data_IF_782847531207
#
_entry.id   IF_782847531207
#
_cell.length_a   1.000
_cell.length_b   1.000
_cell.length_c   1.000
_cell.angle_alpha   90.00
_cell.angle_beta   90.00
_cell.angle_gamma   90.00
#
_symmetry.space_group_name_H-M   'P 1'
#
loop_
_entity.id
_entity.type
_entity.pdbx_description
1 polymer ?
#
# COMPACT_ATOMS: atom_id res chain seq x y z
N UNK A 1 6.48 -6.45 15.62
CA UNK A 1 6.29 -5.00 16.20
C UNK A 1 6.87 -4.22 15.85
N UNK A 2 6.92 -3.31 14.56
CA UNK A 2 8.33 -2.82 14.04
C UNK A 2 8.01 -1.38 14.60
N UNK A 3 6.80 -0.65 14.60
CA UNK A 3 6.34 0.55 14.80
C UNK A 3 5.63 0.84 16.27
N UNK A 4 5.94 2.06 17.27
CA UNK A 4 5.17 2.68 18.37
C UNK A 4 4.81 3.81 18.03
N UNK A 5 3.64 4.31 18.48
CA UNK A 5 3.18 5.64 18.71
C UNK A 5 3.23 6.15 20.11
N UNK A 6 3.55 7.21 20.38
CA UNK A 6 2.96 8.49 21.53
C UNK A 6 2.79 9.60 20.82
N UNK A 7 1.22 10.56 21.45
CA UNK A 7 0.82 11.42 20.95
C UNK A 7 0.87 12.17 22.62
N UNK A 8 1.16 13.85 22.21
CA UNK A 8 0.71 14.66 23.70
C UNK A 8 0.42 16.05 22.83
N UNK A 9 -0.50 16.61 23.48
CA UNK A 9 -1.50 17.87 23.19
C UNK A 9 0.12 18.66 23.47
N UNK A 10 -0.16 20.04 22.87
CA UNK A 10 0.69 20.89 23.16
C UNK A 10 -0.14 22.41 23.31
N UNK A 11 0.42 23.29 23.71
CA UNK A 11 -0.33 24.84 23.67
C UNK A 11 -1.10 25.10 22.52
N UNK A 12 -1.69 25.99 21.98
CA UNK A 12 -2.00 26.87 20.58
C UNK A 12 -2.52 25.73 19.56
N UNK A 13 -3.27 24.57 20.20
CA UNK A 13 -3.63 23.76 19.51
C UNK A 13 -2.81 23.10 18.41
N UNK A 14 -1.90 22.67 18.99
CA UNK A 14 -0.51 21.85 18.51
C UNK A 14 -0.59 20.45 18.89
N UNK A 15 0.02 19.38 18.08
CA UNK A 15 0.01 18.00 18.56
C UNK A 15 1.10 17.47 18.32
N UNK A 16 1.93 16.95 19.54
CA UNK A 16 3.07 16.34 18.85
C UNK A 16 2.84 14.77 18.56
N UNK A 17 3.71 14.63 18.06
CA UNK A 17 3.60 13.22 17.72
C UNK A 17 5.00 12.56 17.72
N UNK A 18 5.47 11.18 18.26
CA UNK A 18 6.67 10.38 18.42
C UNK A 18 6.17 9.50 18.01
N UNK A 19 6.99 9.05 16.92
CA UNK A 19 7.06 7.50 16.08
C UNK A 19 8.60 6.72 16.57
N UNK A 20 8.35 5.67 16.74
CA UNK A 20 9.72 4.97 17.32
C UNK A 20 9.72 3.23 16.87
N UNK A 21 10.63 3.47 16.08
CA UNK A 21 10.76 2.41 15.37
C UNK A 21 12.04 1.27 15.69
N UNK A 22 11.53 -0.01 15.64
CA UNK A 22 12.16 -1.18 16.15
C UNK A 22 14.21 -0.74 15.12
N UNK A 23 14.82 -0.68 16.21
CA UNK A 23 16.46 -0.61 15.75
C UNK A 23 17.16 -1.61 15.63
N UNK A 24 16.87 -2.56 14.26
CA UNK A 24 17.73 -4.13 14.62
C UNK A 24 18.84 -3.36 13.70
N UNK A 25 19.51 -2.04 13.65
CA UNK A 25 20.82 -1.92 12.67
C UNK A 25 21.41 -1.46 14.56
N UNK A 26 21.40 -1.58 15.86
CA UNK A 26 21.79 -2.08 17.09
C UNK A 26 22.22 -2.99 17.45
N UNK A 27 22.18 -4.26 16.66
CA UNK A 27 22.45 -5.43 16.54
C UNK A 27 23.00 -5.57 14.88
N UNK A 28 23.03 -5.59 14.11
CA UNK A 28 23.39 -5.82 12.61
C UNK A 28 24.04 -4.71 12.34
N UNK A 29 25.17 -4.81 12.41
CA UNK A 29 26.30 -3.37 11.94
C UNK A 29 26.45 -3.68 9.88
N UNK A 30 26.78 -2.72 9.93
CA UNK A 30 27.06 -3.08 8.38
C UNK A 30 28.22 -3.77 7.98
N UNK A 31 28.15 -4.68 6.94
CA UNK A 31 29.49 -5.57 6.64
C UNK A 31 29.28 -7.04 7.24
N UNK A 32 28.55 -7.04 8.45
CA UNK A 32 28.18 -8.69 9.32
C UNK A 32 27.59 -9.26 8.26
N UNK A 33 27.89 -10.85 8.80
CA UNK A 33 27.18 -11.80 7.84
C UNK A 33 25.39 -12.00 7.82
N UNK A 34 24.90 -11.28 8.92
CA UNK A 34 23.66 -10.91 8.95
C UNK A 34 23.43 -9.35 7.85
N UNK A 35 23.95 -8.40 8.03
CA UNK A 35 23.87 -7.56 6.82
C UNK A 35 23.79 -8.23 5.61
N UNK A 36 24.94 -8.63 5.43
CA UNK A 36 25.09 -9.63 3.95
C UNK A 36 23.89 -10.09 3.68
N UNK A 37 23.26 -11.21 4.82
CA UNK A 37 22.09 -11.33 4.18
C UNK A 37 20.90 -11.18 4.41
N UNK A 38 21.06 -10.26 5.05
CA UNK A 38 19.84 -9.12 4.89
C UNK A 38 19.44 -8.19 3.67
N UNK A 39 20.52 -7.81 3.18
CA UNK A 39 21.10 -7.30 1.98
C UNK A 39 20.54 -8.10 0.74
N UNK A 40 20.98 -9.57 0.42
CA UNK A 40 20.01 -10.68 -0.43
C UNK A 40 18.64 -10.77 -0.36
N UNK A 41 18.52 -10.57 0.80
CA UNK A 41 16.89 -11.14 0.61
C UNK A 41 16.03 -9.63 0.64
N UNK A 42 16.66 -8.62 0.53
CA UNK A 42 16.01 -7.04 0.57
C UNK A 42 14.50 -6.79 1.37
N UNK A 43 14.25 -8.05 1.12
CA UNK A 43 12.41 -7.71 2.09
C UNK A 43 12.10 -9.19 2.81
N UNK A 44 11.39 -9.14 4.11
CA UNK A 44 10.53 -10.29 4.00
C UNK A 44 9.59 -10.88 3.02
N UNK A 45 9.51 -11.62 2.54
CA UNK A 45 8.11 -12.38 1.88
C UNK A 45 6.99 -12.98 2.19
N UNK A 46 5.74 -12.28 2.61
CA UNK A 46 4.72 -13.01 3.04
C UNK A 46 3.67 -13.20 2.25
N UNK A 47 3.61 -14.36 2.46
CA UNK A 47 2.18 -15.41 1.70
C UNK A 47 1.35 -15.93 2.39
N UNK A 48 0.63 -16.18 1.90
CA UNK A 48 -0.92 -16.74 2.56
C UNK A 48 -0.58 -17.52 3.35
N UNK A 49 -0.88 -17.52 4.83
CA UNK A 49 -0.29 -18.48 6.04
C UNK A 49 0.95 -18.33 6.81
N UNK A 50 2.03 -18.05 6.08
CA UNK A 50 3.26 -17.55 6.55
C UNK A 50 4.25 -16.44 6.05
N UNK A 51 5.06 -16.18 6.35
CA UNK A 51 6.02 -15.36 5.93
C UNK A 51 7.68 -16.04 5.84
N UNK A 52 8.07 -15.36 4.96
CA UNK A 52 9.91 -15.85 5.05
C UNK A 52 10.47 -14.58 5.24
N UNK A 53 10.74 -14.29 6.87
CA UNK A 53 11.53 -13.32 7.53
C UNK A 53 12.96 -12.75 6.66
N UNK A 54 13.47 -11.40 6.28
CA UNK A 54 14.41 -11.22 5.94
C UNK A 54 15.80 -11.08 7.41
N UNK A 55 15.16 -10.89 8.34
CA UNK A 55 16.17 -11.00 9.40
C UNK A 55 15.63 -12.53 9.70
N UNK A 56 16.85 -12.98 11.05
CA UNK A 56 16.78 -14.07 11.69
C UNK A 56 15.59 -13.75 12.60
N UNK A 57 14.56 -15.08 13.31
CA UNK A 57 13.41 -14.75 14.08
C UNK A 57 13.51 -14.51 15.18
N UNK A 58 14.57 -14.77 16.01
CA UNK A 58 15.20 -14.55 17.07
C UNK A 58 15.23 -13.20 17.42
N UNK A 59 15.38 -12.17 15.88
CA UNK A 59 15.56 -10.66 15.86
C UNK A 59 14.22 -10.29 15.81
N UNK A 60 13.49 -11.00 14.83
CA UNK A 60 12.44 -9.99 14.27
C UNK A 60 11.17 -9.64 15.12
N UNK A 61 11.21 -11.27 16.29
CA UNK A 61 10.18 -11.29 16.62
C UNK A 61 9.95 -11.25 18.02
N UNK A 62 11.50 -11.45 18.15
CA UNK A 62 11.71 -11.23 20.09
C UNK A 62 12.56 -10.09 20.15
N UNK A 63 13.64 -10.13 19.84
CA UNK A 63 14.78 -8.90 20.50
C UNK A 63 14.60 -7.16 19.76
N UNK A 64 13.73 -7.23 18.65
CA UNK A 64 13.33 -5.98 18.04
C UNK A 64 12.08 -5.40 18.36
N UNK A 65 11.33 -6.86 18.28
CA UNK A 65 9.93 -6.59 17.92
C UNK A 65 9.26 -5.61 19.12
N UNK A 66 8.65 -4.55 19.25
CA UNK A 66 8.09 -3.66 20.35
C UNK A 66 7.08 -4.07 21.28
N UNK A 67 7.31 -5.20 21.75
CA UNK A 67 6.58 -6.30 22.81
C UNK A 67 5.65 -5.04 23.93
N UNK A 68 4.48 -5.59 23.98
CA UNK A 68 3.93 -4.69 25.39
C UNK A 68 4.69 -5.02 26.80
N UNK A 69 4.93 -4.30 27.64
CA UNK A 69 5.72 -4.16 28.52
C UNK A 69 7.00 -4.89 29.34
N UNK A 70 7.92 -4.58 28.05
CA UNK A 70 9.18 -5.05 27.56
C UNK A 70 10.07 -3.81 26.95
N UNK A 71 11.08 -3.61 27.38
CA UNK A 71 12.20 -2.20 27.30
C UNK A 71 12.67 -2.62 26.12
N UNK A 72 13.17 -1.86 24.71
CA UNK A 72 13.44 -2.02 23.93
C UNK A 72 14.24 -0.84 23.29
N UNK A 73 15.36 -0.93 22.34
CA UNK A 73 15.85 0.25 21.75
C UNK A 73 15.13 0.67 20.82
N UNK A 74 15.33 1.85 20.06
CA UNK A 74 14.53 2.40 19.33
C UNK A 74 15.09 3.46 18.58
N UNK A 75 14.75 3.55 17.46
CA UNK A 75 15.03 4.89 16.55
C UNK A 75 13.49 5.55 16.70
N UNK A 76 13.71 6.72 17.13
CA UNK A 76 12.70 7.54 17.28
C UNK A 76 12.82 8.99 16.64
N UNK A 77 11.38 9.49 16.08
CA UNK A 77 11.15 11.08 15.19
C UNK A 77 10.03 11.57 16.15
N UNK A 78 10.79 12.58 16.50
CA UNK A 78 9.80 13.82 17.32
C UNK A 78 9.03 14.84 16.42
N UNK A 79 8.21 15.36 15.98
CA UNK A 79 7.63 15.75 15.37
C UNK A 79 6.45 16.85 15.63
N UNK A 80 6.60 18.18 15.34
CA UNK A 80 4.92 19.02 15.91
C UNK A 80 3.92 19.28 14.35
N UNK A 81 2.79 18.89 14.75
CA UNK A 81 1.59 18.84 14.06
C UNK A 81 1.06 20.04 14.53
N UNK A 82 0.68 21.20 13.25
CA UNK A 82 0.17 22.43 13.48
C UNK A 82 -1.51 22.06 13.24
N UNK A 83 -2.62 22.76 13.70
CA UNK A 83 -3.94 22.92 13.57
C UNK A 83 -4.53 22.19 12.30
N UNK A 84 -3.56 22.67 10.96
CA UNK A 84 -4.22 22.02 9.60
C UNK A 84 -3.45 20.38 9.40
N UNK A 85 -2.48 20.15 10.46
CA UNK A 85 -1.99 18.96 9.85
C UNK A 85 -0.33 19.22 9.65
N UNK A 86 0.14 20.14 9.45
CA UNK A 86 1.07 20.11 8.91
C UNK A 86 2.21 20.18 9.53
N UNK A 87 3.45 19.51 9.08
CA UNK A 87 4.55 18.89 10.01
C UNK A 87 5.26 20.48 9.82
N UNK A 88 5.56 20.73 11.13
CA UNK A 88 6.34 22.05 11.39
C UNK A 88 7.47 21.71 11.33
N UNK A 89 8.61 22.60 11.22
CA UNK A 89 10.21 22.38 10.69
C UNK A 89 10.84 22.31 11.94
N UNK A 90 10.26 21.98 13.32
CA UNK A 90 11.26 21.79 14.41
C UNK A 90 11.32 19.64 14.34
N UNK A 91 11.57 19.40 13.83
CA UNK A 91 11.57 17.69 13.55
C UNK A 91 12.94 17.25 14.27
N UNK A 92 12.63 15.99 15.17
CA UNK A 92 14.69 15.64 15.21
C UNK A 92 14.06 14.07 15.93
N UNK A 93 15.44 13.94 14.75
CA UNK A 93 15.65 12.36 15.22
C UNK A 93 16.57 11.79 16.67
N UNK A 94 16.18 10.69 17.19
CA UNK A 94 17.26 10.22 18.10
C UNK A 94 17.16 9.13 18.35
N UNK A 95 17.80 8.26 19.14
CA UNK A 95 17.94 7.16 19.29
C UNK A 95 17.10 7.59 21.18
N UNK A 96 16.72 6.42 21.49
CA UNK A 96 15.85 6.32 22.40
C UNK A 96 15.33 4.76 22.96
N UNK A 97 15.19 4.80 24.25
CA UNK A 97 14.64 3.19 25.10
C UNK A 97 13.00 3.61 25.32
N UNK A 98 12.11 2.50 24.76
CA UNK A 98 10.81 2.73 25.39
C UNK A 98 10.73 0.99 25.62
N UNK A 99 9.10 1.43 26.56
CA UNK A 99 8.50 0.42 26.80
C UNK A 99 6.85 0.99 26.14
N UNK A 100 6.47 -0.36 25.84
CA UNK A 100 5.16 -0.19 24.97
C UNK A 100 4.17 -0.37 26.39
N UNK A 101 3.12 0.42 26.61
CA UNK A 101 2.19 -0.26 27.26
C UNK A 101 1.17 -0.10 27.28
N UNK A 102 1.13 -0.67 25.69
CA UNK A 102 -0.04 -2.16 25.62
C UNK A 102 -0.31 -2.29 23.96
N UNK A 103 -0.52 -3.54 23.58
CA UNK A 103 -0.36 -4.61 22.22
C UNK A 103 -1.73 -4.47 21.56
N UNK A 104 -2.03 -3.21 21.16
CA UNK A 104 -3.72 -3.10 20.40
C UNK A 104 -3.90 -3.37 18.97
N UNK A 105 -4.71 -3.57 18.86
CA UNK A 105 -5.45 -4.72 17.40
C UNK A 105 -6.32 -3.80 16.77
N UNK A 106 -5.61 -3.51 15.07
CA UNK A 106 -6.89 -2.80 14.38
C UNK A 106 -8.15 -2.70 14.44
N UNK A 107 -8.79 -3.95 14.83
CA UNK A 107 -10.39 -3.91 14.79
C UNK A 107 -10.63 -3.17 16.20
N UNK A 108 -10.28 -3.86 17.16
CA UNK A 108 -10.71 -3.26 18.67
C UNK A 108 -10.87 -2.05 18.95
N UNK A 109 -9.81 -1.18 18.34
CA UNK A 109 -9.35 0.22 18.43
C UNK A 109 -10.74 0.81 17.45
N UNK A 110 -10.86 -0.10 15.94
CA UNK A 110 -11.83 0.79 15.28
C UNK A 110 -13.45 0.84 16.24
N UNK A 111 -13.24 -0.13 16.56
CA UNK A 111 -14.57 -0.60 16.83
C UNK A 111 -15.01 0.30 18.24
N UNK A 112 -13.65 0.23 19.05
CA UNK A 112 -14.08 1.07 20.47
C UNK A 112 -14.48 2.68 19.85
N UNK A 113 -13.54 3.04 18.54
CA UNK A 113 -13.82 4.19 18.78
C UNK A 113 -14.71 4.84 17.49
N UNK A 114 -15.52 4.01 17.20
CA UNK A 114 -17.07 3.76 16.49
C UNK A 114 -18.27 3.43 17.27
N UNK A 115 -17.59 3.30 18.61
CA UNK A 115 -18.76 2.98 19.98
C UNK A 115 -19.24 1.52 19.00
N UNK A 116 -18.57 0.73 18.77
CA UNK A 116 -18.91 -0.59 18.85
C UNK A 116 -18.38 -1.59 19.45
N UNK A 117 -18.55 -2.55 19.60
CA UNK A 117 -17.70 -3.94 20.30
C UNK A 117 -17.73 -3.80 21.67
N UNK A 118 -17.01 -4.66 22.35
CA UNK A 118 -16.73 -4.79 23.50
C UNK A 118 -15.31 -4.79 24.39
N UNK A 119 -14.79 -4.39 23.60
CA UNK A 119 -13.18 -4.28 23.81
C UNK A 119 -13.31 -2.79 24.04
N UNK A 120 -12.31 -2.19 24.84
CA UNK A 120 -11.94 -0.86 25.70
C UNK A 120 -10.54 -0.70 26.42
N UNK A 121 -10.18 0.71 25.87
CA UNK A 121 -8.63 0.46 26.88
C UNK A 121 -8.49 -0.02 28.19
N UNK A 122 -7.05 -1.09 28.54
CA UNK A 122 -7.50 -1.20 30.03
C UNK A 122 -6.44 -0.49 30.62
N UNK A 123 -6.81 1.15 30.36
CA UNK A 123 -6.50 2.27 31.02
C UNK A 123 -6.98 3.69 30.53
N UNK A 124 -7.39 5.29 31.09
CA UNK A 124 -7.68 5.97 30.81
C UNK A 124 -6.36 7.12 30.20
N UNK A 125 -5.12 6.20 30.45
CA UNK A 125 -4.23 7.10 29.51
C UNK A 125 -3.62 6.08 28.19
N UNK A 126 -4.15 5.09 27.98
CA UNK A 126 -4.24 4.06 26.72
C UNK A 126 -5.66 4.78 26.12
N UNK A 127 -6.59 5.04 26.67
CA UNK A 127 -7.87 5.54 25.83
C UNK A 127 -7.89 6.83 25.42
N UNK A 128 -6.73 7.62 26.20
CA UNK A 128 -6.50 9.30 26.18
C UNK A 128 -5.58 8.93 24.60
N UNK A 129 -4.33 8.51 24.66
CA UNK A 129 -3.32 7.94 23.39
C UNK A 129 -4.27 7.18 22.11
N UNK A 130 -5.11 7.05 22.34
CA UNK A 130 -6.08 6.82 21.17
C UNK A 130 -7.16 7.66 20.68
N UNK A 131 -7.17 8.52 21.45
CA UNK A 131 -8.13 10.05 20.64
C UNK A 131 -7.14 10.66 20.35
N UNK A 132 -6.11 10.84 21.10
CA UNK A 132 -4.93 11.77 20.19
C UNK A 132 -4.49 11.44 18.75
N UNK A 133 -4.54 10.27 18.99
CA UNK A 133 -3.91 9.71 17.60
C UNK A 133 -4.76 9.42 16.81
N UNK A 134 -6.27 9.65 16.81
CA UNK A 134 -7.51 9.80 16.10
C UNK A 134 -7.32 11.35 15.53
N UNK A 135 -6.87 12.05 16.43
CA UNK A 135 -6.94 13.62 15.95
C UNK A 135 -5.83 14.09 14.97
N UNK A 136 -4.77 13.21 15.14
CA UNK A 136 -3.78 13.35 14.29
C UNK A 136 -3.81 12.89 12.85
N UNK A 137 -4.62 11.56 12.95
CA UNK A 137 -5.25 10.94 11.66
C UNK A 137 -5.86 11.96 11.00
N UNK A 138 -6.68 12.80 11.76
CA UNK A 138 -8.12 14.03 10.90
C UNK A 138 -7.30 14.65 10.30
N UNK A 139 -6.20 15.41 11.53
CA UNK A 139 -5.50 16.34 10.69
C UNK A 139 -4.24 16.13 9.00
N UNK A 140 -3.93 14.95 9.63
CA UNK A 140 -2.57 14.66 8.60
C UNK A 140 -3.20 14.24 7.31
N UNK A 141 -5.03 13.58 7.63
CA UNK A 141 -5.61 13.33 6.62
C UNK A 141 -6.24 13.98 5.54
N UNK A 142 -6.80 15.68 6.15
CA UNK A 142 -6.97 17.18 6.15
C UNK A 142 -5.67 17.87 5.43
N UNK A 143 -4.66 17.72 5.86
CA UNK A 143 -3.55 18.21 5.45
C UNK A 143 -3.29 17.37 3.97
N UNK A 144 -3.39 16.38 3.91
CA UNK A 144 -2.94 15.49 2.55
C UNK A 144 -4.34 15.67 1.47
N UNK A 145 -5.67 15.86 2.01
CA UNK A 145 -6.63 16.03 1.13
C UNK A 145 -6.37 17.59 0.14
N UNK A 146 -5.90 18.04 1.13
CA UNK A 146 -5.59 19.49 0.65
C UNK A 146 -4.29 19.96 -0.07
N UNK A 147 -3.48 19.10 0.15
CA UNK A 147 -1.76 19.35 -0.08
C UNK A 147 -1.00 18.36 -1.08
N UNK A 148 -1.74 17.31 -0.98
CA UNK A 148 -1.09 15.84 -1.45
C UNK A 148 -2.32 15.10 -2.04
N UNK A 149 -1.94 13.68 -2.36
CA UNK A 149 -3.26 12.39 -2.70
C UNK A 149 -3.29 11.73 -1.48
N UNK A 150 -4.51 11.45 -1.45
CA UNK A 150 -5.19 10.21 -0.70
C UNK A 150 -5.40 9.27 -1.40
N UNK A 151 -5.28 8.25 -1.47
CA UNK A 151 -5.82 7.12 -2.46
C UNK A 151 -6.77 6.34 -1.63
N UNK A 152 -8.15 6.22 -2.66
CA UNK A 152 -9.13 4.98 -2.44
C UNK A 152 -8.55 4.36 -2.00
N UNK A 153 -8.95 3.85 -0.93
CA UNK A 153 -9.05 2.39 -0.42
C UNK A 153 -9.78 0.98 -0.95
N UNK A 154 -8.81 -0.12 -1.41
CA UNK A 154 -9.03 -1.43 -1.51
C UNK A 154 -8.99 -1.84 -0.70
N UNK A 155 -10.14 -3.37 -0.27
CA UNK A 155 -10.03 -4.07 1.07
C UNK A 155 -8.53 -4.63 0.35
N UNK A 156 -8.09 -5.58 1.90
CA UNK A 156 -7.26 -6.34 1.40
C UNK A 156 -7.47 -7.23 2.04
N UNK A 157 -7.14 -8.47 1.04
CA UNK A 157 -7.69 -9.87 1.19
C UNK A 157 -7.09 -11.04 2.14
N UNK A 158 -7.64 -11.23 2.81
CA UNK A 158 -7.06 -12.61 4.00
C UNK A 158 -7.35 -13.70 4.31
N UNK A 159 -6.44 -14.49 3.08
CA UNK A 159 -6.71 -15.75 3.57
C UNK A 159 -6.86 -16.32 5.06
N UNK A 160 -7.44 -16.90 5.67
CA UNK A 160 -7.81 -18.09 6.53
C UNK A 160 -7.46 -19.08 6.14
N UNK A 161 -6.56 -19.94 6.63
CA UNK A 161 -5.84 -21.13 6.67
C UNK A 161 -6.29 -22.27 7.59
N UNK A 162 -6.53 -23.32 7.43
CA UNK A 162 -6.73 -24.64 8.46
C UNK A 162 -5.36 -25.32 8.56
N UNK A 163 -5.47 -26.51 9.48
CA UNK A 163 -3.98 -26.69 10.02
C UNK A 163 -3.43 -27.03 8.93
N UNK A 164 -3.80 -28.06 7.86
CA UNK A 164 -3.44 -28.68 6.65
C UNK A 164 -2.91 -27.62 5.79
N UNK A 165 -3.35 -26.34 5.80
CA UNK A 165 -2.80 -25.30 4.89
C UNK A 165 -4.29 -24.95 3.75
N UNK A 166 -5.79 -26.10 4.13
CA UNK A 166 -6.93 -25.99 3.68
C UNK A 166 -7.01 -24.50 3.55
N UNK A 167 -7.71 -23.89 2.45
CA UNK A 167 -8.79 -22.62 2.51
C UNK A 167 -9.60 -22.98 3.56
N UNK A 168 -9.98 -22.12 4.22
CA UNK A 168 -10.73 -21.97 5.09
C UNK A 168 -12.62 -21.03 4.58
N UNK A 169 -11.60 -19.90 4.37
CA UNK A 169 -12.48 -18.62 3.96
C UNK A 169 -11.19 -17.35 3.33
N UNK A 170 -11.70 -16.52 2.33
CA UNK A 170 -10.92 -15.61 2.26
C UNK A 170 -12.10 -14.35 2.30
N UNK A 171 -11.84 -13.65 3.15
CA UNK A 171 -12.19 -12.35 3.72
C UNK A 171 -11.70 -11.22 3.36
N UNK A 172 -12.59 -10.06 2.78
CA UNK A 172 -11.96 -8.55 2.34
C UNK A 172 -12.29 -7.72 3.96
N UNK A 173 -10.99 -7.23 4.52
CA UNK A 173 -10.41 -6.82 4.94
C UNK A 173 -10.82 -4.80 4.78
N UNK A 174 -11.68 -4.33 5.41
CA UNK A 174 -11.65 -3.33 5.31
C UNK A 174 -10.82 -2.37 6.13
N UNK A 175 -10.35 -1.40 5.65
CA UNK A 175 -9.40 -0.56 6.18
C UNK A 175 -10.20 0.93 7.12
N UNK A 176 -10.01 0.48 8.67
CA UNK A 176 -10.74 1.05 9.30
C UNK A 176 -9.91 2.15 9.84
N UNK A 177 -10.44 2.99 10.91
CA UNK A 177 -9.87 4.26 11.88
C UNK A 177 -8.53 4.15 11.77
N UNK A 178 -8.42 2.96 13.00
CA UNK A 178 -7.32 2.24 13.69
C UNK A 178 -6.23 2.10 12.06
N UNK A 179 -6.33 1.58 11.21
CA UNK A 179 -5.42 1.16 9.98
C UNK A 179 -4.79 2.72 9.90
N UNK A 180 -6.19 3.44 9.44
CA UNK A 180 -5.51 5.27 9.06
C UNK A 180 -4.64 5.73 9.66
N UNK A 181 -5.13 5.76 11.38
CA UNK A 181 -4.37 6.52 11.98
C UNK A 181 -2.73 6.24 12.01
N UNK A 182 -2.43 4.52 12.00
CA UNK A 182 -0.84 3.99 11.61
C UNK A 182 -0.63 4.72 10.66
N UNK A 183 -1.40 4.09 9.25
CA UNK A 183 -0.94 5.08 8.23
C UNK A 183 -0.28 6.62 8.07
N UNK A 184 -1.22 6.97 8.70
CA UNK A 184 -0.83 9.03 8.76
C UNK A 184 0.52 8.89 9.32
N UNK A 185 0.81 8.41 10.35
CA UNK A 185 1.93 8.16 11.27
C UNK A 185 3.00 8.11 10.75
N UNK A 186 2.82 6.98 10.18
CA UNK A 186 4.03 6.23 9.10
C UNK A 186 4.29 7.13 8.02
N UNK A 187 3.38 7.66 7.41
CA UNK A 187 3.79 8.61 6.12
C UNK A 187 4.21 10.28 6.68
N UNK A 188 3.66 10.56 8.00
CA UNK A 188 4.14 11.54 8.56
C UNK A 188 5.80 11.34 8.75
N UNK A 189 6.01 10.33 9.74
CA UNK A 189 7.39 9.66 10.10
C UNK A 189 8.08 9.67 8.56
N UNK A 190 7.45 9.30 7.93
CA UNK A 190 8.61 9.06 6.91
C UNK A 190 8.92 10.18 5.49
N UNK A 191 7.97 11.46 5.76
CA UNK A 191 8.24 12.63 5.29
C UNK A 191 9.35 13.40 5.99
N UNK A 192 9.47 13.07 7.49
CA UNK A 192 10.19 13.77 8.15
C UNK A 192 11.79 13.15 8.04
N UNK A 193 11.78 11.40 7.73
CA UNK A 193 12.60 10.86 7.18
C UNK A 193 13.46 11.56 5.58
N UNK A 194 12.61 12.02 4.81
CA UNK A 194 13.31 12.39 3.47
C UNK A 194 13.78 13.98 3.74
N UNK A 195 13.10 14.78 4.62
CA UNK A 195 13.54 16.46 4.63
C UNK A 195 14.57 16.19 5.26
N UNK A 196 14.58 15.37 6.59
CA UNK A 196 16.38 15.40 7.10
C UNK A 196 17.36 14.76 6.83
N UNK A 197 16.99 13.82 5.67
CA UNK A 197 18.41 12.87 4.48
C UNK A 197 18.36 14.05 3.74
N UNK A 198 17.55 14.63 3.00
CA UNK A 198 17.98 15.63 2.02
C UNK A 198 18.56 16.61 2.35
N UNK A 199 18.34 17.34 3.72
CA UNK A 199 18.60 18.92 4.12
C UNK A 199 19.84 18.08 5.14
N UNK A 200 20.14 17.28 5.63
CA UNK A 200 21.71 16.81 6.13
C UNK A 200 22.61 16.01 5.40
N UNK A 201 22.23 15.51 4.45
CA UNK A 201 22.99 14.55 3.86
C UNK A 201 22.89 14.39 2.00
N UNK A 202 21.93 15.19 1.59
CA UNK A 202 21.57 15.18 0.54
C UNK A 202 21.73 13.64 -0.20
N UNK A 203 21.43 12.91 -0.16
CA UNK A 203 21.22 11.15 -0.32
C UNK A 203 20.23 10.70 0.89
N UNK A 204 19.77 9.13 0.15
CA UNK A 204 19.51 7.91 1.33
C UNK A 204 18.54 7.59 0.35
N UNK A 205 18.16 6.36 0.85
CA UNK A 205 16.79 5.45 0.23
C UNK A 205 15.36 6.29 0.16
N UNK A 206 15.61 6.74 -1.08
CA UNK A 206 13.92 7.32 -1.39
C UNK A 206 12.99 6.20 -2.39
N UNK A 207 11.87 6.77 -1.88
CA UNK A 207 10.72 5.74 -3.04
C UNK A 207 10.30 7.03 -3.92
N UNK A 208 10.67 6.53 -4.99
CA UNK A 208 10.47 8.15 -6.14
C UNK A 208 9.14 7.52 -6.97
N UNK A 209 8.35 8.06 -7.84
CA UNK A 209 7.34 7.95 -8.92
C UNK A 209 6.85 9.37 -9.28
N UNK A 210 7.59 9.02 -10.42
CA UNK A 210 7.28 10.22 -11.54
C UNK A 210 5.95 10.27 -12.24
N UNK A 211 4.92 9.65 -11.70
CA UNK A 211 3.52 10.41 -12.34
C UNK A 211 3.45 9.24 -13.90
N UNK A 212 3.57 9.90 -14.67
CA UNK A 212 3.42 9.70 -16.50
C UNK A 212 4.56 9.67 -17.04
N UNK A 213 4.96 8.72 -17.68
CA UNK A 213 6.01 8.97 -19.05
C UNK A 213 6.09 9.97 -19.54
N UNK A 214 6.85 11.08 -19.91
CA UNK A 214 6.88 11.89 -20.75
C UNK A 214 6.13 11.89 -22.17
N UNK A 215 6.90 10.46 -22.55
CA UNK A 215 6.48 10.36 -24.27
C UNK A 215 5.26 9.88 -24.44
N UNK A 216 4.01 9.42 -23.13
CA UNK A 216 3.04 9.26 -23.11
C UNK A 216 2.23 10.41 -22.66
N UNK A 217 2.65 11.41 -22.95
CA UNK A 217 1.98 12.75 -21.88
C UNK A 217 0.78 13.33 -23.09
N UNK A 218 1.22 13.27 -24.50
CA UNK A 218 -0.06 13.83 -25.70
C UNK A 218 -1.05 12.80 -25.82
N UNK A 219 -0.77 11.37 -25.55
CA UNK A 219 -1.10 10.21 -25.60
C UNK A 219 -2.35 10.77 -24.73
N UNK A 220 -2.17 10.66 -23.14
CA UNK A 220 -2.85 10.64 -22.11
C UNK A 220 -3.74 11.94 -22.43
N UNK A 221 -3.41 12.66 -22.97
CA UNK A 221 -4.51 14.42 -22.97
C UNK A 221 -5.26 14.03 -23.98
N UNK A 222 -4.52 13.37 -25.26
CA UNK A 222 -5.90 13.34 -26.37
C UNK A 222 -7.09 11.96 -25.97
N UNK A 223 -6.42 11.10 -24.96
CA UNK A 223 -7.26 10.09 -24.40
C UNK A 223 -8.14 10.97 -24.21
N UNK A 224 -8.17 11.36 -22.67
CA UNK A 224 -8.91 12.07 -21.45
C UNK A 224 -9.77 13.22 -22.49
N UNK A 225 -9.61 13.94 -23.48
CA UNK A 225 -10.22 15.16 -24.25
C UNK A 225 -11.24 13.94 -24.90
N UNK A 226 -10.91 12.98 -25.93
CA UNK A 226 -12.12 12.21 -26.30
C UNK A 226 -13.58 11.97 -25.78
N UNK A 227 -13.12 11.82 -24.10
CA UNK A 227 -14.11 11.22 -22.91
C UNK A 227 -14.94 12.56 -22.40
N UNK A 228 -14.33 13.58 -23.06
CA UNK A 228 -14.94 15.16 -22.61
C UNK A 228 -14.12 15.81 -21.20
N UNK A 229 -12.90 14.98 -20.73
CA UNK A 229 -12.05 15.91 -19.87
C UNK A 229 -10.75 16.34 -20.18
N UNK A 230 -10.94 17.54 -19.70
CA UNK A 230 -9.83 18.49 -20.34
C UNK A 230 -8.27 18.38 -19.66
N UNK A 231 -7.26 17.90 -20.17
CA UNK A 231 -5.91 17.94 -19.45
C UNK A 231 -4.68 18.68 -20.12
N UNK A 232 -3.76 18.88 -19.84
CA UNK A 232 -2.76 19.92 -20.45
C UNK A 232 -1.41 19.03 -20.26
N UNK A 233 -1.13 18.51 -21.31
CA UNK A 233 0.01 17.77 -21.45
C UNK A 233 1.36 18.11 -20.79
N UNK A 234 1.60 19.39 -20.29
CA UNK A 234 2.70 20.00 -19.52
C UNK A 234 2.28 19.35 -18.33
N UNK A 235 1.45 20.38 -17.81
CA UNK A 235 0.92 20.53 -16.43
C UNK A 235 0.62 18.88 -15.83
N UNK A 236 0.39 18.04 -16.57
CA UNK A 236 0.35 16.56 -16.15
C UNK A 236 1.45 16.14 -15.69
N UNK A 237 2.85 16.51 -15.83
CA UNK A 237 3.84 16.23 -15.89
C UNK A 237 4.38 16.79 -14.28
N UNK A 238 3.74 17.96 -13.90
CA UNK A 238 3.91 18.74 -12.85
C UNK A 238 3.54 17.71 -11.65
N UNK A 239 3.80 17.86 -10.59
CA UNK A 239 2.85 17.45 -9.35
C UNK A 239 2.09 17.65 -9.16
N UNK A 240 1.63 19.23 -9.16
CA UNK A 240 0.43 19.66 -8.86
C UNK A 240 -0.66 19.54 -9.71
N UNK A 241 0.52 19.56 -11.05
CA UNK A 241 -1.20 19.04 -11.97
C UNK A 241 -1.24 17.35 -12.48
N UNK A 242 -0.53 16.72 -11.77
CA UNK A 242 -0.99 15.01 -11.43
C UNK A 242 -1.80 15.19 -10.33
N UNK A 243 -1.71 15.57 -9.32
CA UNK A 243 -2.70 16.27 -8.11
C UNK A 243 -4.27 16.08 -8.37
N UNK A 244 -3.99 17.01 -9.36
CA UNK A 244 -5.24 18.09 -10.04
C UNK A 244 -5.72 17.08 -10.79
N UNK A 245 -5.61 15.97 -11.92
CA UNK A 245 -5.95 15.24 -12.53
C UNK A 245 -6.57 14.06 -11.64
N UNK A 246 -5.73 13.58 -10.84
CA UNK A 246 -6.21 12.62 -10.58
C UNK A 246 -7.48 12.62 -9.35
N UNK A 247 -7.32 14.16 -8.79
CA UNK A 247 -8.69 14.61 -8.00
C UNK A 247 -9.74 14.53 -8.78
N UNK A 248 -9.59 15.09 -10.09
CA UNK A 248 -10.58 15.27 -10.86
C UNK A 248 -11.07 14.02 -11.68
N UNK A 249 -10.06 13.10 -11.40
CA UNK A 249 -10.60 11.62 -11.86
C UNK A 249 -11.68 10.59 -10.19
N UNK A 250 -11.17 10.71 -9.27
CA UNK A 250 -11.84 10.32 -8.10
C UNK A 250 -13.13 11.05 -7.66
N UNK A 251 -13.27 12.08 -8.36
CA UNK A 251 -14.94 12.45 -8.10
C UNK A 251 -15.62 11.87 -9.32
N UNK A 252 -14.79 11.50 -9.91
CA UNK A 252 -15.98 10.80 -11.41
C UNK A 252 -16.59 9.56 -10.94
N UNK A 253 -17.84 9.35 -11.26
CA UNK A 253 -19.28 8.47 -11.06
C UNK A 253 -18.67 6.76 -10.66
N UNK A 254 -18.01 6.69 -11.60
CA UNK A 254 -16.97 5.46 -11.50
C UNK A 254 -15.93 5.66 -11.97
N UNK A 255 -14.69 4.29 -11.49
CA UNK A 255 -13.35 4.63 -12.18
C UNK A 255 -13.06 4.21 -13.35
N UNK A 256 -14.12 4.31 -14.48
CA UNK A 256 -13.73 3.90 -15.80
C UNK A 256 -13.29 4.63 -16.67
N UNK A 257 -12.35 6.03 -16.76
CA UNK A 257 -11.74 6.69 -16.75
C UNK A 257 -10.41 6.43 -16.35
N UNK A 258 -10.16 6.38 -15.21
CA UNK A 258 -8.68 5.65 -14.36
C UNK A 258 -8.21 4.66 -14.62
N UNK A 259 -9.22 3.25 -15.03
CA UNK A 259 -8.63 2.45 -16.01
C UNK A 259 -8.25 2.41 -17.04
N UNK A 260 -8.77 3.89 -18.03
CA UNK A 260 -8.19 3.74 -19.17
C UNK A 260 -6.72 4.60 -19.28
N UNK A 261 -6.85 5.42 -18.07
CA UNK A 261 -4.63 5.67 -18.00
C UNK A 261 -4.18 4.85 -17.37
N UNK A 262 -4.21 3.89 -17.09
CA UNK A 262 -3.39 2.70 -16.04
C UNK A 262 -2.25 2.32 -16.88
N UNK A 263 -2.27 2.89 -18.47
CA UNK A 263 -1.26 2.30 -19.06
C UNK A 263 -0.32 3.24 -19.26
N UNK A 264 -0.85 4.52 -18.81
CA UNK A 264 0.51 5.32 -19.08
C UNK A 264 1.43 5.67 -17.36
N UNK A 265 0.68 5.16 -16.36
CA UNK A 265 0.98 5.49 -14.95
C UNK A 265 2.84 4.64 -15.04
N UNK A 266 3.43 5.48 -14.66
CA UNK A 266 4.72 4.78 -13.97
C UNK A 266 4.44 3.73 -12.71
N UNK A 267 5.88 2.88 -12.91
CA UNK A 267 5.62 2.14 -11.35
C UNK A 267 6.55 2.93 -10.09
N UNK A 268 6.07 2.92 -9.16
CA UNK A 268 6.94 3.46 -8.00
C UNK A 268 8.61 2.82 -8.38
N UNK A 269 9.59 3.64 -7.99
CA UNK A 269 11.27 3.04 -8.48
C UNK A 269 11.76 3.44 -6.46
N UNK A 270 12.82 2.73 -6.69
CA UNK A 270 13.71 3.07 -5.46
C UNK A 270 14.78 3.49 -5.97
N UNK A 271 15.71 5.20 -5.32
CA UNK A 271 16.02 5.78 -5.76
C UNK A 271 17.23 6.40 -4.65
N UNK A 272 18.71 6.37 -4.80
CA UNK A 272 19.74 6.32 -3.98
C UNK A 272 19.66 8.29 -3.55
N UNK A 273 18.84 9.16 -5.08
CA UNK A 273 18.66 10.80 -4.27
C UNK A 273 17.53 10.67 -4.29
N UNK A 274 17.08 11.85 -4.01
CA UNK A 274 15.90 12.43 -3.44
C UNK A 274 15.33 12.70 -4.83
N UNK A 275 13.63 12.93 -4.63
CA UNK A 275 13.17 12.90 -5.79
C UNK A 275 10.92 12.66 -5.61
N UNK A 276 10.19 13.18 -6.45
CA UNK A 276 9.12 13.19 -6.07
C UNK A 276 8.43 12.23 -6.42
N UNK A 277 7.38 11.63 -5.38
CA UNK A 277 6.45 10.44 -5.46
C UNK A 277 5.12 10.92 -5.25
N UNK A 278 4.95 11.07 -7.08
CA UNK A 278 3.62 11.83 -7.63
C UNK A 278 2.46 11.00 -7.17
N UNK A 279 2.25 9.69 -6.95
CA UNK A 279 1.47 8.88 -6.52
C UNK A 279 0.96 9.13 -4.71
N UNK A 280 1.80 10.16 -4.27
CA UNK A 280 1.09 10.57 -2.73
C UNK A 280 0.84 11.87 -2.98
N UNK A 281 1.57 12.57 -4.16
CA UNK A 281 1.54 13.83 -3.69
C UNK A 281 2.50 14.69 -3.04
N UNK A 282 3.55 13.97 -3.15
CA UNK A 282 4.75 14.40 -2.13
C UNK A 282 6.03 15.03 -3.23
N UNK A 283 6.27 15.92 -2.52
CA UNK A 283 8.07 16.64 -3.15
C UNK A 283 9.06 15.17 -2.66
N UNK A 284 9.10 14.57 -1.78
CA UNK A 284 10.51 14.03 -1.43
C UNK A 284 9.34 12.89 -0.50
N UNK A 285 9.70 11.57 -0.32
CA UNK A 285 9.72 10.11 0.39
C UNK A 285 10.56 9.30 0.44
N UNK A 286 10.97 8.78 1.55
CA UNK A 286 12.20 8.01 2.15
C UNK A 286 11.60 7.18 3.56
N UNK A 287 11.60 5.89 3.30
CA UNK A 287 10.63 4.99 4.08
C UNK A 287 11.89 4.32 5.24
N UNK A 288 11.44 4.36 6.62
CA UNK A 288 12.53 3.77 7.33
C UNK A 288 11.30 3.26 8.89
N UNK A 289 10.54 3.03 8.57
CA UNK A 289 9.38 2.77 9.81
C UNK A 289 9.29 1.20 9.42
N UNK A 290 10.20 0.79 8.60
CA UNK A 290 9.80 -0.96 8.34
C UNK A 290 11.52 -1.77 8.11
N UNK A 291 12.50 -1.57 9.41
CA UNK A 291 13.73 -1.77 9.24
C UNK A 291 13.78 -3.53 9.35
N UNK A 292 12.54 -4.12 10.10
CA UNK A 292 12.81 -5.89 10.35
C UNK A 292 12.50 -6.28 8.88
N UNK A 293 11.46 -5.74 8.33
CA UNK A 293 11.14 -6.26 7.48
C UNK A 293 11.74 -5.82 5.94
N UNK A 294 12.34 -4.56 5.84
CA UNK A 294 12.84 -3.68 4.89
C UNK A 294 14.21 -3.45 4.52
N UNK A 295 15.32 -3.83 4.22
CA UNK A 295 16.74 -3.47 4.15
C UNK A 295 16.92 -2.43 3.47
N UNK A 296 15.95 -1.34 3.09
CA UNK A 296 16.55 -0.12 2.65
C UNK A 296 16.13 1.13 4.00
N UNK A 297 15.42 0.06 4.82
CA UNK A 297 14.77 1.34 5.88
C UNK A 297 15.74 1.04 6.63
N UNK A 298 16.49 -0.01 6.86
CA UNK A 298 17.70 -0.74 8.04
C UNK A 298 18.93 0.51 7.24
N UNK A 299 19.68 0.98 5.69
CA UNK A 299 20.11 1.75 5.11
C UNK A 299 19.59 2.74 6.04
N UNK A 300 18.32 3.38 5.25
CA UNK A 300 17.93 4.54 6.55
C UNK A 300 18.09 5.07 7.68
N UNK A 301 17.99 3.93 8.54
CA UNK A 301 18.36 4.13 10.18
C UNK A 301 19.88 4.23 10.47
N UNK A 302 20.84 3.87 9.16
CA UNK A 302 21.94 4.13 9.67
C UNK A 302 22.02 5.35 9.34
N UNK A 303 21.79 6.05 7.96
CA UNK A 303 21.77 6.90 7.85
C UNK A 303 21.34 8.60 8.76
N UNK A 304 20.36 8.00 9.25
CA UNK A 304 19.63 8.89 10.38
C UNK A 304 20.31 8.69 12.04
N UNK A 305 21.12 7.51 11.79
CA UNK A 305 22.00 7.57 13.12
C UNK A 305 23.33 8.79 12.68
N UNK A 306 23.79 8.66 11.72
CA UNK A 306 24.84 9.32 11.28
C UNK A 306 24.74 10.67 11.60
N UNK A 307 23.65 11.41 11.10
CA UNK A 307 22.99 12.28 11.60
C UNK A 307 22.29 12.86 12.90
N UNK A 308 22.11 11.80 13.67
CA UNK A 308 22.19 12.30 15.04
C UNK A 308 23.74 12.32 15.53
N UNK A 309 24.54 11.67 15.54
CA UNK A 309 25.97 11.52 15.56
C UNK A 309 27.11 12.99 15.22
N UNK A 310 25.95 13.68 14.22
CA UNK A 310 27.35 14.54 13.14
C UNK A 310 28.02 13.82 12.63
N UNK A 311 28.18 12.68 12.54
CA UNK A 311 28.96 11.91 11.45
C UNK A 311 29.05 11.96 9.59
N UNK A 312 30.13 11.68 9.52
CA UNK A 312 30.06 11.62 7.82
C UNK A 312 29.43 10.55 7.48
N UNK A 313 28.49 10.20 6.68
CA UNK A 313 27.97 9.29 5.85
C UNK A 313 28.08 9.04 4.85
N UNK A 314 28.30 7.32 4.23
CA UNK A 314 28.78 7.05 2.59
C UNK A 314 27.47 7.20 1.91
N UNK A 315 27.45 7.44 0.91
CA UNK A 315 26.05 7.66 0.08
C UNK A 315 25.66 6.13 -0.64
N UNK A 316 24.62 5.17 -0.31
CA UNK A 316 24.23 4.16 -0.69
C UNK A 316 24.79 3.85 -2.20
N UNK A 317 25.65 2.85 -2.32
CA UNK A 317 25.66 2.47 -4.55
C UNK A 317 24.34 2.57 -4.75
N UNK A 318 24.54 2.81 -6.22
CA UNK A 318 22.87 2.45 -7.12
C UNK A 318 22.82 0.71 -7.30
N UNK A 319 23.81 -0.18 -7.14
CA UNK A 319 23.38 -1.61 -7.58
C UNK A 319 22.56 -2.14 -6.84
N UNK A 320 22.23 -1.38 -5.25
CA UNK A 320 21.54 -1.91 -4.18
C UNK A 320 20.30 -1.75 -4.46
N UNK A 321 19.75 -0.69 -5.51
CA UNK A 321 18.17 -0.26 -5.46
C UNK A 321 17.99 -1.29 -6.40
N UNK A 322 18.68 -1.77 -7.79
CA UNK A 322 18.58 -2.77 -8.59
C UNK A 322 17.93 -3.86 -8.40
N UNK A 323 18.59 -4.33 -6.99
CA UNK A 323 18.39 -5.32 -6.39
C UNK A 323 17.14 -5.38 -5.44
N UNK A 324 16.92 -4.56 -5.09
CA UNK A 324 15.84 -4.09 -3.83
C UNK A 324 14.59 -3.66 -5.03
N UNK A 325 14.56 -3.24 -5.95
CA UNK A 325 13.56 -3.59 -6.44
C UNK A 325 13.27 -4.90 -7.49
N UNK A 326 14.40 -5.57 -7.63
CA UNK A 326 14.02 -7.18 -8.35
C UNK A 326 13.63 -8.03 -7.37
N UNK A 327 13.75 -7.91 -6.15
CA UNK A 327 12.87 -8.48 -4.87
C UNK A 327 12.12 -8.38 -4.60
N UNK A 328 11.55 -7.21 -4.70
CA UNK A 328 9.85 -6.42 -4.54
C UNK A 328 9.36 -7.21 -5.95
N UNK A 329 9.87 -7.14 -6.79
CA UNK A 329 8.92 -7.54 -8.04
C UNK A 329 8.74 -9.24 -7.54
N UNK A 330 9.66 -9.59 -7.49
CA UNK A 330 9.81 -11.40 -7.45
C UNK A 330 8.65 -11.36 -5.98
N UNK A 331 8.81 -11.03 -4.82
CA UNK A 331 7.86 -11.27 -4.04
C UNK A 331 6.47 -10.84 -4.03
N UNK A 332 6.13 -10.24 -4.63
CA UNK A 332 5.18 -9.33 -5.27
C UNK A 332 4.12 -10.78 -6.12
N UNK A 333 5.25 -11.15 -6.92
CA UNK A 333 5.17 -12.20 -7.93
C UNK A 333 4.70 -13.72 -7.02
N UNK A 334 5.23 -13.94 -6.10
CA UNK A 334 5.67 -15.41 -5.44
C UNK A 334 3.83 -15.17 -4.41
N UNK A 335 3.66 -13.99 -3.62
CA UNK A 335 1.84 -13.68 -3.35
C UNK A 335 1.14 -14.05 -4.14
N UNK A 336 1.45 -13.21 -4.79
CA UNK A 336 0.03 -13.93 -6.52
C UNK A 336 0.15 -15.22 -6.77
N UNK A 337 1.23 -15.30 -7.00
CA UNK A 337 0.89 -16.82 -7.27
C UNK A 337 0.75 -18.22 -6.65
N UNK A 338 0.71 -18.06 -5.22
CA UNK A 338 0.52 -18.46 -4.45
C UNK A 338 -0.90 -18.45 -3.42
N UNK A 339 -1.60 -16.67 -3.52
CA UNK A 339 -2.72 -16.78 -3.85
C UNK A 339 -4.00 -17.43 -5.12
N UNK A 340 -3.52 -17.46 -6.41
CA UNK A 340 -3.90 -17.70 -7.17
C UNK A 340 -4.26 -19.22 -7.51
N UNK A 341 -3.61 -19.91 -6.57
CA UNK A 341 -3.54 -21.34 -6.62
C UNK A 341 -4.41 -21.84 -5.18
N UNK A 342 -4.30 -20.73 -3.92
CA UNK A 342 -5.67 -20.97 -3.32
C UNK A 342 -6.90 -20.29 -3.45
N UNK A 343 -7.01 -19.46 -4.13
CA UNK A 343 -8.30 -19.39 -4.96
C UNK A 343 -8.73 -20.19 -5.74
N UNK A 344 -7.95 -20.82 -6.80
CA UNK A 344 -8.25 -21.79 -7.45
C UNK A 344 -8.80 -23.08 -6.54
N UNK A 345 -8.27 -23.45 -5.63
CA UNK A 345 -8.97 -24.49 -4.12
C UNK A 345 -10.14 -24.22 -3.84
N UNK A 346 -10.34 -22.94 -3.60
CA UNK A 346 -11.41 -22.73 -2.63
C UNK A 346 -12.45 -22.74 -3.31
N UNK A 347 -12.63 -22.29 -4.84
CA UNK A 347 -13.80 -21.79 -5.47
C UNK A 347 -14.09 -23.36 -6.25
N UNK A 348 -12.94 -24.73 -6.16
CA UNK A 348 -13.03 -25.74 -7.05
C UNK A 348 -14.83 -26.41 -6.87
N UNK A 349 -15.36 -25.95 -4.91
CA UNK A 349 -16.52 -26.72 -4.58
C UNK A 349 -17.56 -26.20 -5.33
N UNK A 350 -17.46 -24.62 -6.00
CA UNK A 350 -18.62 -24.10 -6.66
C UNK A 350 -18.84 -24.06 -8.02
N UNK A 351 -17.87 -24.55 -8.44
CA UNK A 351 -17.54 -24.50 -10.06
C UNK A 351 -19.04 -25.66 -10.09
N UNK A 352 -19.54 -24.82 -11.35
CA UNK A 352 -21.23 -25.89 -12.13
C UNK A 352 -22.24 -25.34 -10.65
N UNK A 353 -22.06 -25.03 -9.95
CA UNK A 353 -23.10 -24.17 -9.07
C UNK A 353 -23.53 -22.83 -9.23
N UNK A 354 -25.30 -22.65 -8.96
CA UNK A 354 -25.43 -21.72 -9.35
C UNK A 354 -25.42 -20.53 -7.86
N UNK A 355 -23.90 -20.64 -7.48
CA UNK A 355 -23.74 -19.82 -6.56
C UNK A 355 -22.75 -17.99 -6.99
N UNK A 356 -23.89 -17.65 -6.52
CA UNK A 356 -23.62 -16.09 -7.42
C UNK A 356 -22.37 -15.14 -6.49
N UNK A 357 -21.50 -14.47 -6.99
CA UNK A 357 -20.68 -13.61 -6.74
C UNK A 357 -20.29 -12.20 -7.27
N UNK A 358 -20.70 -11.29 -6.61
CA UNK A 358 -20.60 -9.68 -7.37
C UNK A 358 -19.20 -9.50 -7.75
N UNK A 359 -18.84 -9.12 -9.10
CA UNK A 359 -17.35 -9.43 -9.95
C UNK A 359 -17.42 -7.62 -10.39
N UNK A 360 -16.30 -7.41 -10.20
CA UNK A 360 -15.46 -5.97 -10.85
C UNK A 360 -15.40 -6.24 -12.20
N UNK A 361 -15.53 -6.07 -13.44
CA UNK A 361 -14.50 -6.23 -14.70
C UNK A 361 -13.53 -5.24 -14.39
N UNK A 362 -12.07 -6.00 -14.57
CA UNK A 362 -10.66 -5.58 -14.10
C UNK A 362 -9.88 -5.15 -15.74
N UNK A 363 -10.25 -6.24 -16.60
CA UNK A 363 -9.74 -5.89 -17.67
C UNK A 363 -10.70 -6.46 -19.06
N UNK A 364 -10.54 -5.78 -20.12
CA UNK A 364 -11.40 -6.44 -21.31
C UNK A 364 -10.28 -6.88 -22.52
N UNK A 365 -10.25 -8.19 -22.92
CA UNK A 365 -9.24 -8.23 -24.48
C UNK A 365 -10.46 -9.15 -25.57
N UNK A 366 -9.29 -9.32 -26.43
CA UNK A 366 -10.54 -10.00 -27.61
C UNK A 366 -11.13 -11.15 -27.53
N UNK A 367 -10.15 -12.12 -26.19
CA UNK A 367 -10.64 -13.46 -25.70
C UNK A 367 -11.93 -13.62 -24.78
N UNK A 368 -12.29 -12.48 -24.39
CA UNK A 368 -13.52 -12.41 -23.11
C UNK A 368 -12.94 -10.75 -22.03
N UNK A 369 -13.01 -11.29 -20.82
CA UNK A 369 -12.88 -10.14 -19.75
C UNK A 369 -12.27 -11.06 -18.42
N UNK A 370 -11.44 -10.35 -17.79
CA UNK A 370 -11.25 -10.79 -16.60
C UNK A 370 -11.88 -9.69 -15.58
N UNK A 371 -12.80 -10.73 -14.38
CA UNK A 371 -13.25 -10.30 -13.24
C UNK A 371 -12.96 -10.45 -11.95
N UNK A 372 -13.07 -9.47 -10.82
CA UNK A 372 -12.56 -9.65 -9.50
C UNK A 372 -13.62 -10.22 -8.41
N UNK A 373 -13.89 -11.26 -8.06
CA UNK A 373 -14.77 -10.92 -7.34
C UNK A 373 -14.68 -10.17 -5.79
N UNK A 374 -15.94 -9.46 -5.90
CA UNK A 374 -16.03 -8.82 -4.64
C UNK A 374 -15.04 -8.98 -3.35
N UNK A 375 -16.14 -10.23 -3.09
CA UNK A 375 -15.74 -10.58 -1.56
C UNK A 375 -14.68 -10.86 -1.10
N UNK A 376 -13.74 -11.99 -1.91
CA UNK A 376 -12.76 -12.71 -1.93
C UNK A 376 -11.80 -12.34 -2.52
N UNK A 377 -12.01 -11.91 -3.44
CA UNK A 377 -10.61 -10.97 -4.49
C UNK A 377 -9.83 -11.90 -5.63
N UNK A 378 -10.86 -13.08 -5.67
CA UNK A 378 -10.16 -14.06 -6.78
C UNK A 378 -10.38 -13.13 -8.37
N UNK A 379 -9.42 -13.30 -8.85
CA UNK A 379 -9.20 -12.93 -10.67
C UNK A 379 -10.09 -14.43 -11.17
N UNK A 380 -11.21 -14.30 -12.14
CA UNK A 380 -11.95 -15.14 -12.94
C UNK A 380 -12.27 -14.63 -14.53
N UNK A 381 -11.56 -15.54 -14.92
CA UNK A 381 -11.74 -15.29 -16.71
C UNK A 381 -13.44 -15.64 -17.44
N UNK A 382 -13.80 -14.83 -18.20
CA UNK A 382 -15.60 -14.87 -18.58
C UNK A 382 -14.99 -14.60 -20.34
N UNK A 383 -14.88 -16.03 -20.82
CA UNK A 383 -14.96 -16.19 -22.36
C UNK A 383 -15.81 -15.42 -23.11
N UNK A 384 -15.06 -15.28 -23.92
CA UNK A 384 -16.49 -14.21 -25.49
C UNK A 384 -17.44 -14.76 -25.74
N UNK A 385 -17.47 -16.62 -25.74
CA UNK A 385 -18.52 -17.26 -26.39
C UNK A 385 -19.78 -17.21 -25.16
N UNK A 386 -19.98 -17.06 -23.69
CA UNK A 386 -20.20 -16.44 -22.74
C UNK A 386 -20.62 -15.24 -22.36
N UNK A 387 -20.65 -14.07 -23.40
CA UNK A 387 -20.87 -12.61 -23.10
C UNK A 387 -22.16 -12.67 -24.45
N UNK A 388 -21.86 -13.35 -25.38
CA UNK A 388 -22.61 -13.66 -26.70
C UNK A 388 -23.10 -15.22 -27.49
N UNK A 389 -23.67 -15.55 -27.58
CA UNK A 389 -23.74 -16.51 -29.15
C UNK A 389 -22.80 -16.24 -29.94
N UNK A 390 -23.56 -15.15 -30.66
CA UNK A 390 -23.42 -14.56 -32.09
C UNK A 390 -21.88 -13.92 -32.15
N UNK A 391 -20.91 -14.42 -32.19
CA UNK A 391 -19.87 -13.96 -32.97
C UNK A 391 -19.53 -12.59 -33.44
N UNK A 392 -20.66 -12.70 -34.61
CA UNK A 392 -20.55 -11.28 -35.91
C UNK A 392 -20.75 -10.20 -35.01
N UNK A 393 -21.87 -10.37 -33.91
CA UNK A 393 -22.13 -9.27 -33.15
C UNK A 393 -21.62 -8.89 -32.05
N UNK A 394 -20.65 -9.26 -31.62
CA UNK A 394 -19.99 -9.18 -30.20
C UNK A 394 -18.57 -8.62 -30.89
N UNK A 395 -18.22 -7.71 -29.87
CA UNK A 395 -17.12 -6.87 -30.09
C UNK A 395 -16.63 -6.40 -28.89
N UNK A 396 -15.10 -7.42 -28.36
CA UNK A 396 -14.33 -6.96 -26.99
C UNK A 396 -13.66 -6.32 -27.64
N UNK A 397 -13.25 -4.89 -27.02
CA UNK A 397 -12.28 -3.90 -27.29
C UNK A 397 -11.41 -3.62 -26.31
N UNK A 398 -10.27 -4.04 -26.15
CA UNK A 398 -9.32 -3.82 -24.77
C UNK A 398 -8.71 -2.06 -24.72
N UNK A 399 -8.84 -1.44 -26.42
CA UNK A 399 -8.37 -0.20 -26.34
C UNK A 399 -9.35 0.94 -25.77
N UNK A 400 -10.65 0.78 -26.02
CA UNK A 400 -11.86 1.14 -25.71
C UNK A 400 -12.19 0.50 -24.08
N UNK A 401 -11.78 -0.41 -23.62
CA UNK A 401 -11.85 -1.39 -22.52
C UNK A 401 -14.12 -1.46 -22.55
N UNK A 402 -14.14 -2.13 -23.66
CA UNK A 402 -15.78 -2.45 -23.63
C UNK A 402 -16.03 -3.56 -24.39
N UNK A 403 -17.23 -4.44 -24.25
CA UNK A 403 -17.94 -5.18 -24.72
C UNK A 403 -18.94 -4.81 -25.55
N UNK A 404 -18.91 -4.87 -26.52
CA UNK A 404 -20.44 -4.13 -27.70
C UNK A 404 -20.98 -5.56 -27.66
N UNK A 405 -22.39 -5.71 -28.35
CA UNK A 405 -23.16 -6.34 -28.54
C UNK A 405 -24.28 -5.59 -29.73
N UNK A 406 -24.20 -6.06 -30.98
CA UNK A 406 -24.51 -5.43 -31.65
C UNK A 406 -24.50 -4.19 -31.68
N UNK A 407 -23.58 -3.41 -31.78
CA UNK A 407 -22.91 -2.31 -31.30
C UNK A 407 -23.08 -1.48 -30.32
N UNK A 408 -23.92 -1.94 -29.11
CA UNK A 408 -24.46 -0.95 -28.12
C UNK A 408 -23.53 -1.77 -27.16
N UNK A 409 -22.84 -1.00 -26.37
CA UNK A 409 -22.12 -0.95 -25.28
C UNK A 409 -22.94 -1.48 -24.13
N UNK A 410 -22.42 -3.04 -23.88
CA UNK A 410 -23.30 -4.19 -23.02
C UNK A 410 -22.37 -3.91 -21.39
N UNK A 411 -21.16 -3.86 -21.77
CA UNK A 411 -20.25 -4.26 -20.42
C UNK A 411 -19.10 -2.81 -20.97
N UNK A 412 -18.50 -2.21 -19.46
CA UNK A 412 -17.18 -1.48 -19.72
C UNK A 412 -16.30 -2.12 -18.15
N UNK A 413 -15.06 -1.68 -18.06
CA UNK A 413 -14.35 -2.12 -17.27
C UNK A 413 -14.75 -1.23 -16.08
N UNK A 414 -14.71 -1.84 -14.67
CA UNK A 414 -15.08 -0.97 -13.53
C UNK A 414 -16.77 -1.42 -13.20
N UNK A 415 -17.63 -1.76 -14.35
CA UNK A 415 -18.90 -2.29 -14.10
C UNK A 415 -18.54 -3.66 -12.77
N UNK A 416 -19.55 -3.89 -11.99
CA UNK A 416 -19.88 -4.84 -11.03
C UNK A 416 -20.76 -5.56 -12.00
N UNK A 417 -21.08 -6.68 -11.90
CA UNK A 417 -21.79 -8.07 -12.48
C UNK A 417 -21.82 -9.39 -11.43
N UNK A 418 -23.09 -9.50 -11.63
CA UNK A 418 -23.18 -10.81 -11.07
C UNK A 418 -22.76 -11.89 -12.04
N UNK A 419 -21.68 -12.92 -11.41
CA UNK A 419 -21.41 -14.09 -11.70
C UNK A 419 -21.57 -15.68 -11.33
N UNK A 420 -21.74 -16.58 -11.73
CA UNK A 420 -21.35 -17.92 -11.60
C UNK A 420 -19.86 -18.67 -11.40
N UNK A 421 -19.45 -19.49 -11.02
CA UNK A 421 -18.26 -20.23 -11.51
C UNK A 421 -18.64 -21.55 -12.40
N UNK A 422 -18.25 -21.61 -13.94
CA UNK A 422 -18.38 -22.69 -14.41
C UNK A 422 -17.52 -23.53 -14.26
N UNK A 423 -16.03 -23.10 -14.11
CA UNK A 423 -15.10 -24.57 -14.40
C UNK A 423 -14.05 -23.53 -13.14
N UNK A 424 -13.46 -24.79 -12.63
CA UNK A 424 -11.97 -24.55 -12.12
C UNK A 424 -11.02 -25.42 -12.62
N UNK A 425 -10.58 -24.79 -13.10
CA UNK A 425 -8.97 -26.32 -13.91
C UNK A 425 -7.68 -25.54 -13.02
N UNK A 426 -7.46 -27.03 -12.05
CA UNK A 426 -6.25 -27.42 -11.20
C UNK A 426 -4.71 -27.16 -12.09
N UNK A 427 -5.14 -27.90 -12.61
CA UNK A 427 -3.37 -27.74 -13.85
C UNK A 427 -3.18 -26.05 -14.03
N UNK A 428 -3.86 -25.30 -14.66
CA UNK A 428 -3.66 -23.62 -14.75
C UNK A 428 -3.87 -22.97 -13.92
N UNK A 429 -4.90 -23.31 -12.42
CA UNK A 429 -5.15 -22.55 -11.94
C UNK A 429 -6.13 -21.14 -12.23
N UNK A 430 -6.94 -22.08 -13.29
CA UNK A 430 -7.83 -20.77 -14.30
C UNK A 430 -9.08 -20.83 -13.54
N UNK A 431 -9.64 -19.98 -13.07
CA UNK A 431 -11.03 -19.61 -12.97
C UNK A 431 -11.90 -19.42 -14.18
N UNK A 432 -12.86 -20.16 -14.39
CA UNK A 432 -13.73 -19.62 -15.46
C UNK A 432 -15.58 -18.96 -14.71
N UNK A 433 -15.35 -18.31 -14.92
CA UNK A 433 -16.78 -17.27 -14.54
C UNK A 433 -17.52 -17.57 -15.68
N UNK A 434 -19.08 -16.80 -15.91
CA UNK A 434 -20.35 -16.87 -16.52
C UNK A 434 -20.83 -15.49 -15.82
N UNK A 435 -21.25 -14.50 -16.60
CA UNK A 435 -22.04 -13.47 -16.09
C UNK A 435 -23.79 -14.52 -15.72
N UNK A 436 -24.51 -13.93 -14.89
CA UNK A 436 -25.45 -14.37 -14.15
C UNK A 436 -26.70 -13.99 -15.46
N UNK A 437 -27.58 -14.95 -16.01
CA UNK A 437 -28.40 -14.23 -16.62
C UNK A 437 -29.74 -13.95 -16.56
#
# INVERSE_FOLDING_TARGET
MDDALFAKALPDDKLQLIVAIADPTAWIAEGSKLDKAAKIRAFTNYLPGFNIPMLPRELSDDLCSLRANEVRPVLACRMTLSADGTIEDNIEFFAATIESKAKLVYDQVSDWLENTGDWQPESEAIAEQVRLLAQICQRRGEWRHNHALVFKDRPDYRFILGEKGEVLDIVAEPRRIANRIVEEAMIAANICAARVLRDKLGFGIYNVHMGFDPANADALAALLKTHGLHVDAEEVLTLDGFCKLRRELDAQPTGFLDSRIRRFQSFAEISTEPGPHFGLGLEAYATWTSPIRKYGDMINHRLLKAVIKGETATRPQDEITVQMAERRRLNRMAERDVGDWLYARFLKDKAGTDTRFAAEIVDISRGGMRVRLVDNGAIAFIPAPFLHAMRDELVCSQENGTVQIKGETVYKVTDVIDVTIAEVRMETRSIIARPVA
#
